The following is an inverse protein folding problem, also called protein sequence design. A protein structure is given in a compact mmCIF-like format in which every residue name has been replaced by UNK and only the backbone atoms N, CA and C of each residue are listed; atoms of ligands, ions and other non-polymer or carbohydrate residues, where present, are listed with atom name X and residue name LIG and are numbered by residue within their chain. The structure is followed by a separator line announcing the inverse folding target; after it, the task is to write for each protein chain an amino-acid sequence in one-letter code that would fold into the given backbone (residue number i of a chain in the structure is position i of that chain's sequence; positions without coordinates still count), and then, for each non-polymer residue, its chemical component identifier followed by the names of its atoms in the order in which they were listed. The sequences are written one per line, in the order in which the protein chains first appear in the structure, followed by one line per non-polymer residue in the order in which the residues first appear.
data_IF_238526853403
#
_entry.id   IF_238526853403
#
_cell.length_a   1.000
_cell.length_b   1.000
_cell.length_c   1.000
_cell.angle_alpha   90.00
_cell.angle_beta   90.00
_cell.angle_gamma   90.00
#
_symmetry.space_group_name_H-M   'P 1'
#
loop_
_entity.id
_entity.type
_entity.pdbx_description
1 polymer ?
#
# COMPACT_ATOMS: atom_id res chain seq x y z
N UNK A 1 -7.25 25.38 -8.08
CA UNK A 1 -6.35 23.76 -7.56
C UNK A 1 -7.16 23.11 -6.80
N UNK A 2 -7.48 22.04 -6.66
CA UNK A 2 -8.76 21.11 -6.37
C UNK A 2 -8.02 20.60 -4.67
N UNK A 3 -8.77 21.02 -3.12
CA UNK A 3 -7.73 20.77 -2.19
C UNK A 3 -8.10 19.20 -2.17
N UNK A 4 -6.83 18.79 -1.88
CA UNK A 4 -6.34 17.64 -1.56
C UNK A 4 -5.96 17.20 -0.10
N UNK A 5 -7.27 16.28 0.32
CA UNK A 5 -7.03 15.56 1.93
C UNK A 5 -5.88 14.08 1.70
N UNK A 6 -4.90 13.81 2.59
CA UNK A 6 -4.01 12.53 2.68
C UNK A 6 -4.43 12.08 4.05
N UNK A 7 -4.84 10.80 4.55
CA UNK A 7 -5.37 10.00 5.18
C UNK A 7 -4.31 9.18 5.33
N UNK A 8 -3.83 9.03 6.63
CA UNK A 8 -2.30 7.92 7.00
C UNK A 8 -1.45 8.48 6.67
N UNK A 9 -1.15 10.25 6.68
CA UNK A 9 0.20 10.76 6.75
C UNK A 9 1.39 10.30 6.93
N UNK A 10 1.54 9.52 7.89
CA UNK A 10 2.42 9.19 9.00
C UNK A 10 2.70 7.87 8.75
N UNK A 11 2.17 7.03 7.68
CA UNK A 11 2.46 5.61 7.31
C UNK A 11 3.31 5.79 6.71
N UNK A 12 4.45 4.56 6.06
CA UNK A 12 5.25 4.27 5.07
C UNK A 12 5.00 5.19 4.19
N UNK A 13 4.26 4.93 3.21
CA UNK A 13 3.74 5.46 1.86
C UNK A 13 2.94 6.83 2.45
N UNK A 14 2.66 7.04 3.04
CA UNK A 14 1.94 8.33 3.45
C UNK A 14 3.12 9.62 3.82
N UNK A 15 3.95 9.13 4.40
CA UNK A 15 4.98 9.92 4.88
C UNK A 15 6.00 10.44 3.36
N UNK A 16 6.25 9.23 3.13
CA UNK A 16 7.04 9.48 1.43
C UNK A 16 6.14 10.54 0.84
N UNK A 17 4.62 9.76 0.12
CA UNK A 17 4.15 10.88 -0.61
C UNK A 17 3.59 12.38 -0.15
N UNK A 18 3.78 12.80 0.92
CA UNK A 18 3.54 14.15 1.40
C UNK A 18 5.01 14.58 1.43
N UNK A 19 6.33 13.90 1.52
CA UNK A 19 7.51 14.65 1.28
C UNK A 19 7.97 14.97 -0.34
N UNK A 20 7.34 14.02 -1.20
CA UNK A 20 7.25 13.81 -2.87
C UNK A 20 6.19 15.24 -2.90
N UNK A 21 4.74 15.16 -2.68
CA UNK A 21 4.17 16.31 -2.62
C UNK A 21 4.85 17.65 -2.47
N UNK A 22 5.64 18.04 -1.04
CA UNK A 22 6.31 19.23 -0.73
C UNK A 22 7.09 19.62 -2.03
N UNK A 23 7.77 18.59 -2.39
CA UNK A 23 9.37 18.63 -3.24
C UNK A 23 8.81 19.42 -4.80
N UNK A 24 7.49 19.13 -4.76
CA UNK A 24 6.71 19.46 -6.04
C UNK A 24 5.99 20.80 -5.64
N UNK A 25 5.99 21.54 -4.83
CA UNK A 25 5.67 22.58 -4.85
C UNK A 25 3.83 22.12 -4.73
N UNK A 26 3.29 21.21 -4.34
CA UNK A 26 1.72 20.61 -4.34
C UNK A 26 1.02 21.14 -2.84
N UNK A 27 0.22 22.16 -2.82
CA UNK A 27 -0.89 21.93 -1.32
C UNK A 27 -1.51 20.87 -1.28
N UNK A 28 -1.92 20.86 0.18
CA UNK A 28 -2.26 19.28 0.59
C UNK A 28 -2.56 19.49 1.71
N UNK A 29 -3.53 19.02 2.69
CA UNK A 29 -4.31 18.97 3.95
C UNK A 29 -3.74 17.44 4.84
N UNK A 30 -3.77 17.30 5.93
CA UNK A 30 -3.47 16.02 6.87
C UNK A 30 -4.33 16.02 7.84
N UNK A 31 -5.35 14.45 7.58
CA UNK A 31 -5.96 14.25 8.02
C UNK A 31 -5.70 14.54 9.95
N UNK A 32 -4.24 14.50 10.32
CA UNK A 32 -3.70 14.91 12.15
C UNK A 32 -3.50 16.30 12.26
N UNK A 33 -4.12 16.89 11.47
CA UNK A 33 -3.66 18.57 11.89
C UNK A 33 -5.01 19.46 12.23
N UNK A 34 -6.26 18.63 12.14
CA UNK A 34 -7.44 19.64 12.38
C UNK A 34 -7.40 19.86 13.55
N UNK A 35 -7.28 21.26 14.16
CA UNK A 35 -6.65 21.90 15.45
C UNK A 35 -5.91 21.08 16.34
N UNK A 36 -4.96 21.02 15.94
CA UNK A 36 -3.64 19.92 16.80
C UNK A 36 -4.27 18.62 17.33
N UNK A 37 -5.25 18.55 16.91
CA UNK A 37 -6.20 16.72 17.71
C UNK A 37 -6.16 15.51 16.37
N UNK A 38 -5.65 14.59 17.41
CA UNK A 38 -5.94 13.44 16.88
C UNK A 38 -7.60 12.94 16.16
N UNK A 39 -7.87 12.99 15.24
CA UNK A 39 -9.28 12.83 14.84
C UNK A 39 -9.03 11.23 14.42
N UNK A 40 -10.61 10.86 15.51
CA UNK A 40 -11.15 9.40 15.78
C UNK A 40 -11.60 9.16 14.29
N UNK A 41 -11.02 8.71 13.14
CA UNK A 41 -12.09 8.71 11.94
C UNK A 41 -12.87 7.13 11.82
N UNK A 42 -12.72 6.44 12.99
CA UNK A 42 -14.08 5.56 12.95
C UNK A 42 -15.24 5.81 13.69
N UNK A 43 -15.42 6.89 14.35
CA UNK A 43 -16.35 7.69 14.57
C UNK A 43 -16.92 8.86 13.15
N UNK A 44 -17.98 8.14 12.53
CA UNK A 44 -18.58 8.75 11.98
C UNK A 44 -18.74 10.40 12.12
N UNK A 45 -19.29 11.28 12.99
CA UNK A 45 -19.15 12.23 13.80
C UNK A 45 -18.04 13.54 12.87
N UNK A 46 -16.84 12.48 13.87
CA UNK A 46 -15.43 12.92 13.73
C UNK A 46 -15.30 13.34 11.78
N UNK A 47 -15.67 12.33 11.07
CA UNK A 47 -15.46 12.16 9.62
C UNK A 47 -15.65 13.79 8.99
N UNK A 48 -17.30 13.40 9.26
CA UNK A 48 -18.25 14.45 8.95
C UNK A 48 -17.75 15.83 8.91
N UNK A 49 -17.28 16.12 10.55
CA UNK A 49 -16.91 17.69 10.89
C UNK A 49 -15.62 17.85 10.50
N UNK A 50 -14.87 17.02 9.96
CA UNK A 50 -13.52 17.29 9.56
C UNK A 50 -13.56 17.53 8.01
N UNK A 51 -14.40 16.69 7.51
CA UNK A 51 -14.77 16.91 6.08
C UNK A 51 -15.13 17.90 5.49
N UNK A 52 -16.18 18.68 6.18
CA UNK A 52 -16.80 19.82 6.56
C UNK A 52 -16.75 20.84 6.42
N UNK A 53 -15.72 21.35 7.61
CA UNK A 53 -14.61 22.06 7.56
C UNK A 53 -13.74 22.20 6.59
N UNK A 54 -12.56 20.90 6.11
CA UNK A 54 -11.68 20.95 5.00
C UNK A 54 -12.28 20.80 3.40
N UNK A 55 -13.31 20.96 3.45
CA UNK A 55 -14.42 20.54 2.01
C UNK A 55 -13.23 20.12 0.67
N UNK A 56 -12.97 19.01 0.75
CA UNK A 56 -11.95 18.52 0.16
C UNK A 56 -12.75 17.92 -1.19
N UNK A 57 -12.01 17.90 -2.20
CA UNK A 57 -11.98 17.61 -3.68
C UNK A 57 -11.58 16.31 -3.64
N UNK A 58 -10.13 15.94 -3.55
CA UNK A 58 -9.74 14.57 -3.80
C UNK A 58 -9.52 13.93 -2.21
N UNK A 59 -9.58 12.43 -1.93
CA UNK A 59 -9.30 12.32 -0.08
C UNK A 59 -8.63 11.05 -0.78
N UNK A 60 -7.36 10.86 -0.31
CA UNK A 60 -6.23 9.71 -0.32
C UNK A 60 -6.10 9.54 1.19
N UNK A 61 -7.30 8.00 0.86
CA UNK A 61 -7.44 7.35 1.92
C UNK A 61 -5.82 6.18 1.88
N UNK A 62 -4.75 6.52 2.99
CA UNK A 62 -3.43 5.72 3.38
C UNK A 62 -3.61 4.68 4.28
N UNK A 63 -5.08 5.17 5.39
CA UNK A 63 -5.07 4.53 6.66
C UNK A 63 -5.35 3.01 6.76
N UNK A 64 -4.45 2.29 7.24
CA UNK A 64 -4.53 1.35 7.53
C UNK A 64 -4.14 0.70 8.42
N UNK A 65 -4.10 -0.47 9.30
CA UNK A 65 -3.96 -1.00 10.17
C UNK A 65 -3.70 -3.22 9.82
N UNK A 66 -2.07 -2.70 9.32
CA UNK A 66 -1.17 -3.76 8.16
C UNK A 66 -0.63 -4.55 8.58
N UNK A 67 -0.38 -4.75 9.99
CA UNK A 67 0.37 -6.12 10.52
C UNK A 67 -0.78 -6.90 10.78
N UNK A 68 -0.37 -8.37 10.17
CA UNK A 68 -1.03 -9.24 9.98
C UNK A 68 -1.04 -9.89 11.41
N UNK A 69 -0.16 -10.24 12.07
CA UNK A 69 -0.50 -10.66 13.27
C UNK A 69 -1.19 -9.79 14.36
N UNK A 70 -1.40 -8.60 14.51
CA UNK A 70 -1.77 -7.64 15.18
C UNK A 70 -3.07 -7.54 15.09
N UNK A 71 -3.28 -7.66 13.76
CA UNK A 71 -4.87 -7.74 13.10
C UNK A 71 -5.77 -8.94 13.83
N UNK A 72 -4.42 -10.31 13.79
CA UNK A 72 -5.47 -11.64 14.52
C UNK A 72 -6.06 -11.45 16.15
N UNK A 73 -4.52 -10.63 16.34
CA UNK A 73 -5.05 -10.31 18.07
C UNK A 73 -5.70 -9.13 18.76
N UNK A 74 -6.38 -8.21 17.24
CA UNK A 74 -7.17 -7.10 17.38
C UNK A 74 -7.80 -7.10 16.07
N UNK A 75 -8.86 -8.21 15.77
CA UNK A 75 -9.67 -7.94 14.83
C UNK A 75 -10.86 -6.77 15.07
N UNK A 76 -11.27 -6.60 16.05
CA UNK A 76 -12.32 -5.45 16.49
C UNK A 76 -11.68 -4.29 15.89
N UNK A 77 -10.29 -3.88 16.17
CA UNK A 77 -9.82 -2.89 15.53
C UNK A 77 -9.23 -2.60 14.37
N UNK A 78 -9.10 -4.09 13.52
CA UNK A 78 -8.37 -4.18 12.75
C UNK A 78 -9.81 -3.86 11.45
N UNK A 79 -10.62 -4.14 11.82
CA UNK A 79 -12.41 -4.09 11.10
C UNK A 79 -12.38 -2.92 11.51
N UNK A 80 -12.60 -1.85 12.05
CA UNK A 80 -12.68 -0.62 12.71
C UNK A 80 -11.80 0.29 11.52
N UNK A 81 -10.31 0.05 12.07
CA UNK A 81 -9.49 1.29 11.23
C UNK A 81 -9.48 0.85 9.20
N UNK A 82 -9.60 -0.50 9.15
CA UNK A 82 -9.86 -0.93 7.67
C UNK A 82 -11.15 -0.67 7.01
N UNK A 83 -12.12 -0.71 7.70
CA UNK A 83 -13.42 -0.95 6.84
C UNK A 83 -14.42 0.40 7.38
N UNK A 84 -14.40 0.33 8.43
CA UNK A 84 -15.40 1.78 9.26
C UNK A 84 -14.39 3.28 8.54
N UNK A 85 -13.98 3.16 8.69
CA UNK A 85 -13.14 4.36 8.35
C UNK A 85 -13.54 4.75 6.57
N UNK A 86 -12.80 4.01 5.33
CA UNK A 86 -13.27 4.26 4.57
C UNK A 86 -14.99 4.33 4.32
N UNK A 87 -15.60 3.30 5.00
CA UNK A 87 -17.51 3.62 4.72
C UNK A 87 -17.49 4.94 5.73
N UNK A 88 -17.00 5.11 6.84
CA UNK A 88 -16.74 6.82 7.12
C UNK A 88 -16.96 8.08 6.03
N UNK A 89 -16.13 7.84 5.30
CA UNK A 89 -15.87 8.90 4.30
C UNK A 89 -16.73 8.37 2.93
N UNK A 90 -16.89 7.54 2.31
CA UNK A 90 -17.64 7.25 1.54
C UNK A 90 -19.29 7.93 1.97
N UNK A 91 -19.48 7.65 3.07
CA UNK A 91 -20.91 7.85 3.35
C UNK A 91 -20.90 9.71 3.57
N UNK A 92 -19.75 10.38 3.70
CA UNK A 92 -19.59 11.92 3.63
C UNK A 92 -19.45 12.25 2.23
N UNK A 93 -18.63 11.33 0.69
CA UNK A 93 -19.14 11.63 -0.44
C UNK A 93 -20.00 11.45 -1.00
N UNK A 94 -20.93 10.55 -0.41
CA UNK A 94 -22.41 10.56 -0.99
C UNK A 94 -23.25 11.82 -1.19
N UNK A 95 -23.05 12.48 -0.05
CA UNK A 95 -23.61 13.99 0.15
C UNK A 95 -22.63 15.08 -0.80
N UNK A 96 -22.05 14.94 -0.64
CA UNK A 96 -20.94 16.14 -0.92
C UNK A 96 -19.91 15.21 -2.16
N UNK A 97 -21.30 16.06 -3.83
CA UNK A 97 -21.18 15.12 -5.39
C UNK A 97 -19.88 15.44 -5.75
N UNK A 98 -18.92 16.65 -5.34
CA UNK A 98 -18.07 17.16 -6.03
C UNK A 98 -16.18 16.43 -5.41
N UNK A 99 -16.53 15.72 -4.08
CA UNK A 99 -15.13 15.01 -3.65
C UNK A 99 -15.28 13.64 -4.18
N UNK A 100 -14.49 12.98 -4.49
CA UNK A 100 -14.07 12.00 -4.79
C UNK A 100 -12.99 11.13 -4.17
N UNK A 101 -12.59 9.58 -4.13
CA UNK A 101 -11.93 8.90 -2.87
C UNK A 101 -10.97 8.66 -3.84
N UNK A 102 -9.45 8.07 -3.72
CA UNK A 102 -8.34 7.45 -3.91
C UNK A 102 -8.04 6.08 -2.65
N UNK A 103 -8.48 5.19 -2.87
CA UNK A 103 -8.77 4.45 -1.45
C UNK A 103 -7.54 2.99 -1.68
N UNK A 104 -6.62 2.98 -0.89
CA UNK A 104 -5.48 2.46 -0.69
C UNK A 104 -5.69 0.64 -0.42
N UNK A 105 -6.27 0.02 -0.96
CA UNK A 105 -6.00 -1.74 -0.64
C UNK A 105 -4.68 -3.01 -0.95
N UNK A 106 -5.18 -4.03 -0.42
CA UNK A 106 -3.62 -4.74 -0.54
C UNK A 106 -3.92 -5.45 -1.85
N UNK A 107 -2.53 -6.37 -1.80
CA UNK A 107 -2.79 -7.55 -2.74
C UNK A 107 -2.87 -8.99 -1.92
N UNK A 108 -3.00 -8.56 -0.79
CA UNK A 108 -3.43 -9.54 0.14
C UNK A 108 -5.06 -10.36 0.41
N UNK A 109 -5.24 -9.74 -0.77
CA UNK A 109 -6.91 -10.21 -0.93
C UNK A 109 -6.70 -11.26 -1.98
N UNK A 110 -5.56 -11.88 -2.53
CA UNK A 110 -5.96 -12.81 -3.24
C UNK A 110 -4.92 -14.10 -2.08
N UNK A 111 -5.40 -14.97 -2.62
CA UNK A 111 -4.54 -16.40 -2.21
C UNK A 111 -4.91 -17.29 -3.55
N UNK A 112 -4.25 -18.30 -3.22
CA UNK A 112 -3.79 -19.57 -4.59
C UNK A 112 -2.85 -19.28 -5.90
N UNK A 113 -3.09 -19.64 -6.77
CA UNK A 113 -1.97 -19.10 -8.05
C UNK A 113 -2.29 -18.03 -8.82
N UNK A 114 -1.26 -16.89 -8.94
CA UNK A 114 -1.44 -15.99 -9.23
C UNK A 114 -0.43 -15.83 -10.67
N UNK A 115 -0.55 -14.66 -11.90
CA UNK A 115 -1.48 -13.56 -11.09
C UNK A 115 -2.57 -13.28 -11.31
N UNK A 116 -3.36 -12.34 -10.22
CA UNK A 116 -4.47 -12.57 -10.11
C UNK A 116 -5.64 -11.04 -11.03
N UNK A 117 -6.72 -11.58 -11.06
CA UNK A 117 -7.64 -10.62 -11.78
C UNK A 117 -8.39 -10.16 -10.53
N UNK A 118 -8.78 -8.72 -10.96
CA UNK A 118 -9.57 -7.98 -10.11
C UNK A 118 -10.79 -8.76 -9.20
N UNK A 119 -11.38 -9.11 -10.00
CA UNK A 119 -12.64 -10.11 -9.89
C UNK A 119 -12.79 -11.29 -8.59
N UNK A 120 -11.77 -11.82 -8.73
CA UNK A 120 -11.49 -13.32 -7.92
C UNK A 120 -10.37 -12.98 -6.70
N UNK A 121 -11.15 -12.55 -5.78
CA UNK A 121 -10.45 -12.38 -4.39
C UNK A 121 -10.43 -13.80 -3.42
N UNK A 122 -9.63 -13.88 -2.53
CA UNK A 122 -10.32 -15.27 -1.48
C UNK A 122 -9.11 -14.72 -0.48
N UNK A 123 -9.76 -14.31 0.43
CA UNK A 123 -8.58 -13.68 1.66
C UNK A 123 -8.47 -14.57 3.08
N UNK A 124 -7.62 -14.86 3.39
CA UNK A 124 -6.92 -16.29 4.32
C UNK A 124 -6.67 -15.68 5.24
N UNK A 125 -6.44 -14.07 6.02
CA UNK A 125 -6.36 -13.89 7.54
C UNK A 125 -7.20 -12.76 7.59
N UNK A 126 -7.23 -12.10 9.19
CA UNK A 126 -7.91 -10.75 9.18
C UNK A 126 -7.67 -9.38 8.65
N UNK A 127 -6.37 -9.40 8.46
CA UNK A 127 -6.02 -8.14 7.30
C UNK A 127 -6.71 -7.97 5.91
N UNK A 128 -6.59 -9.08 5.45
CA UNK A 128 -7.24 -9.15 3.89
C UNK A 128 -8.33 -9.12 4.39
N UNK A 129 -9.26 -10.08 5.36
CA UNK A 129 -11.13 -9.76 5.26
C UNK A 129 -10.98 -8.10 5.60
N UNK A 130 -10.78 -7.62 6.38
CA UNK A 130 -11.09 -6.35 6.93
C UNK A 130 -10.44 -5.39 5.87
N UNK A 131 -9.51 -5.21 5.39
CA UNK A 131 -9.06 -4.19 3.37
C UNK A 131 -10.58 -4.95 2.47
N UNK A 132 -10.36 -6.03 2.50
CA UNK A 132 -11.61 -6.83 1.68
C UNK A 132 -13.33 -5.98 2.01
N UNK A 133 -13.24 -6.16 3.49
CA UNK A 133 -14.85 -5.35 3.72
C UNK A 133 -14.43 -3.92 3.32
N UNK A 134 -13.48 -3.11 3.76
CA UNK A 134 -12.99 -2.24 3.19
C UNK A 134 -13.42 -1.34 1.81
N UNK A 135 -13.00 -2.02 0.73
CA UNK A 135 -13.37 -2.22 -0.17
C UNK A 135 -14.74 -2.16 -1.06
N UNK A 136 -15.76 -3.25 -0.46
CA UNK A 136 -17.14 -3.72 -0.05
C UNK A 136 -17.91 -2.39 0.64
N UNK A 137 -17.52 -1.38 1.09
CA UNK A 137 -18.43 -0.22 1.32
C UNK A 137 -18.30 0.78 0.90
N UNK A 138 -17.21 0.83 -0.76
CA UNK A 138 -17.48 1.69 -1.45
C UNK A 138 -17.73 1.86 -2.57
N UNK A 139 -18.34 2.78 -3.40
CA UNK A 139 -18.81 3.05 -4.50
C UNK A 139 -17.98 3.63 -5.47
N UNK A 140 -17.86 2.41 -6.11
CA UNK A 140 -16.88 2.55 -7.36
C UNK A 140 -17.28 3.27 -8.29
N UNK A 141 -18.26 4.42 -8.26
CA UNK A 141 -18.98 5.54 -9.44
C UNK A 141 -18.05 7.39 -8.65
N UNK A 142 -17.40 7.16 -7.27
CA UNK A 142 -17.35 8.11 -6.45
C UNK A 142 -16.01 7.45 -5.41
N UNK A 143 -15.26 6.48 -6.20
CA UNK A 143 -14.00 6.70 -5.78
C UNK A 143 -13.17 5.08 -6.93
N UNK A 144 -11.67 5.76 -6.77
CA UNK A 144 -10.99 4.78 -7.26
C UNK A 144 -10.32 3.27 -6.14
N UNK A 145 -10.31 2.62 -5.93
CA UNK A 145 -10.11 1.62 -5.13
C UNK A 145 -8.32 1.10 -5.97
N UNK A 146 -7.07 1.14 -5.78
CA UNK A 146 -5.51 0.84 -5.91
C UNK A 146 -5.76 -0.44 -4.65
N UNK A 147 -5.59 -1.86 -5.20
CA UNK A 147 -4.70 -2.98 -4.67
C UNK A 147 -3.60 -2.88 -5.18
N UNK A 148 -3.02 -2.75 -4.05
CA UNK A 148 -1.32 -2.60 -4.26
C UNK A 148 -0.80 -2.91 -3.14
N UNK A 149 1.15 -3.09 -3.61
CA UNK A 149 2.06 -3.68 -2.84
C UNK A 149 3.53 -2.47 -3.04
N UNK A 150 4.22 -2.06 -2.40
CA UNK A 150 5.42 -1.25 -2.38
C UNK A 150 6.43 -1.71 -1.19
N UNK A 151 7.47 -0.79 -2.19
CA UNK A 151 8.75 -1.23 -1.39
C UNK A 151 9.86 -0.32 -1.71
N UNK A 152 10.73 0.22 -0.72
CA UNK A 152 11.49 1.73 -0.57
C UNK A 152 11.75 2.20 0.49
N UNK A 153 12.48 3.11 0.75
CA UNK A 153 13.33 3.63 1.30
C UNK A 153 12.47 4.12 2.33
N UNK A 154 12.10 4.16 3.64
CA UNK A 154 10.56 4.28 4.56
C UNK A 154 11.71 5.44 5.59
N UNK A 155 10.78 6.45 5.36
CA UNK A 155 10.94 7.59 6.38
C UNK A 155 9.76 7.67 7.47
N UNK A 156 9.70 6.44 7.88
CA UNK A 156 8.09 6.19 8.75
C UNK A 156 9.07 5.41 10.06
N UNK A 157 8.56 5.47 11.17
CA UNK A 157 9.03 4.35 12.16
C UNK A 157 9.07 3.06 11.55
N UNK A 158 7.90 2.41 10.85
CA UNK A 158 7.87 1.18 9.97
C UNK A 158 8.97 0.93 9.20
N UNK A 159 10.12 0.13 8.90
CA UNK A 159 10.89 -0.33 7.74
C UNK A 159 10.28 -1.11 6.57
N UNK A 160 10.46 -0.65 5.34
CA UNK A 160 9.76 -1.59 4.60
C UNK A 160 10.95 -2.83 4.56
N UNK A 161 10.08 -4.19 3.65
CA UNK A 161 10.81 -4.94 3.38
C UNK A 161 12.00 -4.63 2.74
N UNK A 162 12.69 -4.09 2.23
CA UNK A 162 13.68 -3.66 1.36
C UNK A 162 14.87 -3.45 2.58
N UNK A 163 14.03 -2.41 3.32
CA UNK A 163 15.18 -1.47 4.46
C UNK A 163 15.49 -2.60 5.43
N UNK A 164 14.76 -3.21 5.74
CA UNK A 164 14.51 -4.49 6.78
C UNK A 164 16.25 -5.77 5.96
N UNK A 165 15.94 -6.28 5.03
CA UNK A 165 16.75 -6.76 3.80
C UNK A 165 18.17 -6.05 4.06
N UNK A 166 18.20 -4.75 3.33
CA UNK A 166 19.49 -4.13 3.59
C UNK A 166 20.19 -3.74 4.68
N UNK A 167 19.12 -3.69 5.80
CA UNK A 167 19.87 -3.66 7.69
C UNK A 167 20.37 -4.86 7.86
N UNK A 168 20.20 -5.61 7.47
CA UNK A 168 20.07 -7.28 7.81
C UNK A 168 21.79 -7.58 7.51
N UNK A 169 21.77 -7.51 5.76
CA UNK A 169 23.21 -7.50 4.78
C UNK A 169 24.49 -6.78 5.60
N UNK A 170 23.92 -5.31 6.28
CA UNK A 170 24.93 -4.35 6.66
C UNK A 170 25.46 -4.40 8.45
N UNK A 171 24.64 -5.08 8.83
CA UNK A 171 24.77 -6.12 10.08
C UNK A 171 24.74 -7.00 10.35
N UNK A 172 25.29 -8.06 8.92
CA UNK A 172 25.50 -9.42 9.36
C UNK A 172 24.37 -10.03 9.81
N UNK A 173 23.19 -10.01 9.52
CA UNK A 173 22.23 -10.52 10.82
C UNK A 173 21.98 -11.73 10.40
N UNK A 174 21.28 -12.83 10.60
CA UNK A 174 20.69 -14.10 9.96
C UNK A 174 19.27 -14.08 9.55
N UNK A 175 19.11 -14.21 8.45
CA UNK A 175 17.43 -14.05 7.74
C UNK A 175 17.16 -15.35 7.01
N UNK A 176 15.45 -15.35 7.43
CA UNK A 176 15.29 -16.62 6.30
C UNK A 176 14.22 -16.01 5.31
N UNK A 177 14.39 -16.14 4.55
CA UNK A 177 13.90 -16.11 2.91
C UNK A 177 13.04 -16.89 2.03
N UNK A 178 12.28 -16.60 1.86
CA UNK A 178 11.36 -17.16 1.14
C UNK A 178 11.37 -17.62 0.01
N UNK A 179 11.21 -18.61 -0.56
CA UNK A 179 11.51 -19.24 -2.18
C UNK A 179 9.81 -19.14 -2.46
N UNK A 180 8.71 -19.55 -2.29
CA UNK A 180 7.58 -20.01 -2.27
C UNK A 180 6.46 -18.93 -2.50
N UNK A 181 6.76 -18.00 -1.64
CA UNK A 181 6.18 -16.26 -1.28
C UNK A 181 6.65 -15.29 -2.66
N UNK A 182 5.41 -15.50 -3.42
CA UNK A 182 5.24 -14.23 -4.53
C UNK A 182 5.02 -13.24 -4.50
N UNK A 183 5.08 -12.05 -5.05
CA UNK A 183 4.46 -10.75 -4.87
C UNK A 183 5.12 -9.97 -6.38
N UNK A 184 4.44 -8.53 -6.76
CA UNK A 184 4.74 -7.57 -7.81
C UNK A 184 4.16 -6.36 -7.25
N UNK A 185 5.91 -6.10 -6.36
CA UNK A 185 5.20 -4.42 -5.47
C UNK A 185 5.72 -3.47 -6.36
N UNK A 186 5.42 -2.10 -6.38
CA UNK A 186 6.04 -0.74 -6.79
C UNK A 186 7.06 -0.05 -5.86
N UNK A 187 7.83 0.47 -6.24
CA UNK A 187 8.88 1.17 -5.68
C UNK A 187 7.95 2.41 -5.08
N UNK A 188 8.34 3.18 -3.77
CA UNK A 188 7.67 4.30 -2.66
C UNK A 188 7.79 5.48 -3.97
N UNK A 189 9.04 5.61 -4.83
CA UNK A 189 8.63 6.83 -5.96
C UNK A 189 7.67 6.32 -7.10
N UNK A 190 8.26 5.30 -7.80
CA UNK A 190 6.71 5.25 -8.87
C UNK A 190 5.81 5.20 -8.72
N UNK A 191 5.05 4.91 -7.53
CA UNK A 191 3.80 4.63 -7.26
C UNK A 191 3.49 6.06 -6.61
N UNK A 192 4.44 6.85 -6.18
CA UNK A 192 4.14 8.60 -5.89
C UNK A 192 3.65 9.33 -7.06
N UNK A 193 4.43 8.72 -8.66
CA UNK A 193 4.49 9.62 -9.64
C UNK A 193 3.04 9.14 -9.73
N UNK A 194 2.57 8.04 -10.23
CA UNK A 194 1.30 7.32 -10.48
C UNK A 194 0.27 7.70 -9.53
N UNK A 195 0.33 7.83 -8.81
CA UNK A 195 -0.54 8.45 -8.08
C UNK A 195 -1.02 10.29 -8.09
N UNK A 196 -0.09 10.61 -8.34
CA UNK A 196 -0.55 12.21 -8.34
C UNK A 196 -1.19 12.23 -9.87
N UNK A 197 -0.70 11.56 -10.48
CA UNK A 197 -1.13 11.08 -12.35
C UNK A 197 -2.97 11.05 -12.03
N UNK A 198 -3.28 10.49 -11.23
CA UNK A 198 -4.74 9.61 -10.75
C UNK A 198 -4.62 10.81 -9.83
N UNK A 199 -4.39 11.60 -9.36
CA UNK A 199 -4.89 12.64 -8.54
C UNK A 199 -5.55 14.25 -9.26
N UNK A 200 -4.68 14.12 -10.66
CA UNK A 200 -4.54 14.99 -11.68
C UNK A 200 -5.59 15.00 -12.65
N UNK A 201 -6.04 13.53 -12.60
CA UNK A 201 -7.03 13.00 -13.66
C UNK A 201 -8.01 12.17 -13.19
N UNK A 202 -9.21 12.46 -12.96
CA UNK A 202 -10.89 11.68 -12.52
C UNK A 202 -10.01 10.41 -13.08
N UNK A 203 -10.34 9.55 -12.13
CA UNK A 203 -10.51 7.36 -12.54
C UNK A 203 -11.13 7.60 -11.35
N UNK A 204 -11.95 6.46 -11.49
CA UNK A 204 -12.95 5.69 -11.12
C UNK A 204 -13.01 3.87 -11.46
N UNK A 205 -13.57 3.17 -9.91
CA UNK A 205 -13.20 1.79 -10.11
C UNK A 205 -12.17 1.18 -9.35
N UNK A 206 -12.03 -0.37 -9.25
CA UNK A 206 -10.89 -1.19 -8.98
C UNK A 206 -10.30 -1.70 -9.86
N UNK A 207 -8.76 -1.59 -9.69
CA UNK A 207 -7.85 -1.83 -10.03
C UNK A 207 -7.01 -2.58 -9.12
N UNK A 208 -5.43 -3.36 -9.95
CA UNK A 208 -4.82 -3.63 -9.30
C UNK A 208 -3.39 -3.25 -10.19
N UNK A 209 -2.68 -2.39 -9.21
CA UNK A 209 -1.65 -1.73 -9.03
C UNK A 209 -0.14 -2.25 -8.63
N UNK A 210 0.57 -3.35 -9.53
CA UNK A 210 2.01 -3.55 -9.39
C UNK A 210 2.97 -3.71 -10.14
N UNK A 211 4.05 -3.81 -10.37
CA UNK A 211 5.10 -4.14 -11.33
C UNK A 211 4.87 -4.95 -12.25
N UNK A 212 5.29 -5.44 -13.34
CA UNK A 212 5.34 -6.58 -14.15
C UNK A 212 6.29 -7.66 -13.86
N UNK A 213 6.08 -8.87 -13.71
CA UNK A 213 6.94 -9.84 -13.64
C UNK A 213 7.18 -9.82 -12.23
N UNK A 214 6.48 -10.44 -11.22
CA UNK A 214 7.04 -10.63 -10.21
C UNK A 214 7.79 -11.70 -9.97
N UNK A 215 8.05 -11.52 -8.54
CA UNK A 215 9.36 -12.65 -8.06
C UNK A 215 9.26 -13.00 -6.58
N UNK A 216 9.59 -14.13 -6.31
CA UNK A 216 9.91 -14.75 -5.17
C UNK A 216 10.10 -13.42 -3.89
N UNK A 217 10.03 -13.96 -3.10
CA UNK A 217 11.05 -12.95 -1.32
C UNK A 217 12.59 -13.27 -1.48
N UNK A 218 12.99 -14.29 -1.95
CA UNK A 218 13.77 -14.76 -2.27
C UNK A 218 14.49 -14.09 -3.28
N UNK A 219 14.07 -14.40 -4.34
CA UNK A 219 14.56 -13.63 -5.61
C UNK A 219 14.42 -12.15 -5.38
N UNK A 220 13.37 -11.58 -4.83
CA UNK A 220 13.73 -9.97 -4.56
C UNK A 220 15.17 -9.72 -3.57
N UNK A 221 15.36 -10.39 -2.28
CA UNK A 221 16.46 -10.21 -1.89
C UNK A 221 17.89 -10.49 -1.89
N UNK A 222 17.79 -11.39 -3.27
CA UNK A 222 18.98 -11.67 -3.80
C UNK A 222 19.33 -10.47 -4.49
N UNK A 223 18.78 -9.70 -5.04
CA UNK A 223 19.10 -8.70 -5.70
C UNK A 223 19.91 -7.34 -5.08
N UNK A 224 19.90 -7.43 -3.37
CA UNK A 224 20.18 -6.85 -2.84
C UNK A 224 21.22 -7.29 -2.03
N UNK A 225 21.29 -8.53 -2.29
CA UNK A 225 22.54 -9.60 -1.26
C UNK A 225 23.81 -9.07 -2.31
N UNK A 226 23.48 -9.26 -3.93
CA UNK A 226 23.80 -8.58 -5.03
C UNK A 226 24.79 -7.75 -4.74
N UNK A 227 24.52 -6.76 -4.83
CA UNK A 227 24.84 -5.39 -4.80
C UNK A 227 25.10 -4.72 -3.95
N UNK A 228 24.97 -5.28 -2.40
CA UNK A 228 25.33 -4.43 -1.33
C UNK A 228 26.46 -5.15 -0.91
N UNK A 229 26.26 -6.15 -0.48
CA UNK A 229 27.53 -7.49 -0.06
C UNK A 229 27.18 -8.72 -0.89
N UNK A 230 28.06 -9.27 -1.98
CA UNK A 230 27.97 -10.40 -2.87
C UNK A 230 28.52 -11.61 -1.74
N UNK A 231 29.12 -11.44 -0.24
CA UNK A 231 29.74 -12.07 0.43
C UNK A 231 28.60 -12.86 0.95
N UNK A 232 27.54 -11.90 1.55
CA UNK A 232 26.79 -12.55 2.44
C UNK A 232 26.44 -13.65 2.42
N UNK A 233 26.19 -14.56 3.81
CA UNK A 233 25.50 -15.98 3.36
C UNK A 233 24.38 -16.24 4.87
N UNK A 234 24.65 -15.37 5.50
CA UNK A 234 23.98 -15.41 6.82
C UNK A 234 22.61 -15.26 6.57
N UNK A 235 21.80 -16.47 5.45
CA UNK A 235 20.45 -16.51 5.43
C UNK A 235 20.08 -17.72 5.33
N UNK A 236 18.76 -18.42 5.13
CA UNK A 236 17.94 -19.84 4.63
C UNK A 236 17.26 -19.26 3.17
N UNK A 237 17.11 -20.18 2.39
CA UNK A 237 15.78 -20.07 1.69
C UNK A 237 14.80 -21.23 1.69
N UNK A 238 13.98 -21.51 2.64
CA UNK A 238 12.71 -22.26 2.92
C UNK A 238 11.40 -21.75 1.76
N UNK A 239 10.46 -22.33 2.07
CA UNK A 239 9.44 -22.86 1.21
C UNK A 239 8.56 -22.42 2.66
N UNK A 240 7.90 -21.06 2.68
CA UNK A 240 6.82 -20.76 3.51
C UNK A 240 5.83 -21.98 3.79
N UNK A 241 5.49 -22.32 5.18
CA UNK A 241 4.34 -23.07 5.55
C UNK A 241 3.37 -22.62 6.33
N UNK A 242 2.10 -23.06 5.91
CA UNK A 242 0.90 -22.27 6.90
C UNK A 242 0.80 -22.82 8.32
N UNK A 243 1.74 -23.80 8.72
CA UNK A 243 1.38 -24.85 9.64
C UNK A 243 1.59 -24.03 11.03
N UNK A 244 2.42 -22.97 11.53
CA UNK A 244 2.75 -22.09 12.83
C UNK A 244 2.44 -20.59 12.84
N UNK A 245 1.88 -20.21 12.24
CA UNK A 245 1.51 -18.95 12.28
C UNK A 245 0.35 -18.52 11.63
N UNK A 246 -0.08 -17.17 11.28
CA UNK A 246 -1.18 -16.46 10.92
C UNK A 246 -1.42 -16.78 9.01
N UNK A 247 -2.25 -17.46 8.72
CA UNK A 247 -1.98 -17.74 7.17
C UNK A 247 -1.85 -16.76 6.21
N UNK A 248 -0.76 -16.82 5.93
CA UNK A 248 -0.42 -16.07 4.44
C UNK A 248 -0.73 -16.36 3.24
N UNK A 249 -0.80 -15.58 2.65
CA UNK A 249 -1.23 -15.99 0.90
C UNK A 249 0.23 -16.26 0.25
N UNK A 250 0.78 -17.39 -0.28
CA UNK A 250 1.86 -17.61 -0.64
C UNK A 250 2.23 -16.90 -2.51
N UNK A 251 1.46 -16.84 -3.15
CA UNK A 251 1.11 -15.83 -5.03
C UNK A 251 0.67 -14.89 -4.69
N UNK A 252 0.55 -13.82 -4.16
CA UNK A 252 0.15 -12.08 -4.04
C UNK A 252 0.48 -11.56 -5.77
N UNK A 253 1.09 -12.67 -6.30
CA UNK A 253 1.00 -11.42 -8.20
C UNK A 253 -0.20 -11.39 -8.20
N UNK A 254 -0.53 -9.96 -8.93
CA UNK A 254 -1.96 -9.04 -9.77
C UNK A 254 -1.50 -9.32 -11.04
N UNK A 255 -2.50 -9.07 -11.62
CA UNK A 255 -2.40 -9.19 -12.88
C UNK A 255 -2.74 -7.71 -13.10
N UNK A 256 -1.78 -6.77 -13.51
CA UNK A 256 -1.77 -5.45 -13.95
C UNK A 256 -2.86 -5.02 -15.94
N UNK A 257 -3.15 -6.25 -16.19
CA UNK A 257 -3.77 -5.41 -17.57
C UNK A 257 -4.37 -4.56 -17.82
N UNK A 258 -5.69 -4.84 -16.47
CA UNK A 258 -6.83 -3.67 -16.31
C UNK A 258 -6.36 -2.31 -16.56
N UNK A 259 -5.32 -2.02 -15.50
CA UNK A 259 -5.09 -0.68 -14.89
C UNK A 259 -4.52 -0.02 -16.15
N UNK A 260 -3.17 -0.93 -16.51
CA UNK A 260 -2.66 -0.30 -17.65
C UNK A 260 -3.60 0.32 -19.06
N UNK A 261 -4.35 -0.72 -19.54
CA UNK A 261 -5.28 -0.44 -20.93
C UNK A 261 -6.19 0.41 -20.38
N UNK A 262 -6.71 0.40 -19.00
CA UNK A 262 -7.85 1.05 -18.85
C UNK A 262 -7.27 3.10 -18.77
N UNK A 263 -6.24 2.56 -18.02
CA UNK A 263 -5.45 4.15 -17.31
C UNK A 263 -4.63 4.90 -18.56
N UNK A 264 -4.10 4.09 -19.98
CA UNK A 264 -2.86 4.30 -20.21
C UNK A 264 -1.47 4.53 -19.26
N UNK A 265 -1.29 3.65 -18.79
CA UNK A 265 0.02 4.16 -17.97
C UNK A 265 0.58 2.47 -17.94
N UNK A 266 2.14 2.69 -18.42
CA UNK A 266 3.19 1.65 -18.61
C UNK A 266 3.19 1.52 -17.03
N UNK A 267 3.37 0.47 -16.82
CA UNK A 267 4.37 -0.65 -15.92
C UNK A 267 5.92 -0.63 -15.54
N UNK A 268 6.40 -0.58 -14.94
CA UNK A 268 7.81 -1.39 -15.52
C UNK A 268 7.66 -2.43 -14.51
N UNK A 269 8.86 -2.94 -14.68
CA UNK A 269 9.19 -4.50 -14.41
C UNK A 269 9.40 -4.93 -12.83
N UNK A 270 9.64 -5.64 -12.29
CA UNK A 270 9.86 -5.36 -10.66
C UNK A 270 11.38 -5.40 -10.64
N UNK A 271 12.28 -6.13 -11.86
CA UNK A 271 13.61 -5.66 -11.98
C UNK A 271 14.39 -4.44 -12.09
N UNK A 272 13.49 -3.84 -12.70
CA UNK A 272 13.71 -2.39 -12.71
C UNK A 272 13.50 -1.39 -11.82
N UNK A 273 12.86 -1.92 -11.21
CA UNK A 273 12.08 -1.17 -10.07
C UNK A 273 12.73 -1.39 -8.70
N UNK A 274 13.29 -2.59 -8.53
CA UNK A 274 14.62 -3.10 -7.66
C UNK A 274 15.82 -2.46 -7.51
N UNK A 275 16.34 -2.32 -9.21
CA UNK A 275 17.57 -1.92 -9.87
C UNK A 275 17.65 -0.30 -9.57
N UNK A 276 16.48 0.39 -9.64
CA UNK A 276 16.47 1.83 -9.31
C UNK A 276 16.52 2.18 -7.63
N UNK A 277 15.59 1.49 -6.71
CA UNK A 277 15.62 1.48 -5.33
C UNK A 277 17.17 1.22 -4.99
N UNK A 278 17.59 0.57 -5.35
CA UNK A 278 19.11 0.47 -5.15
C UNK A 278 20.28 1.46 -4.83
N UNK A 279 20.35 1.50 -6.01
CA UNK A 279 21.00 3.36 -6.14
C UNK A 279 20.64 4.21 -5.26
N UNK A 280 19.88 4.14 -4.49
CA UNK A 280 19.48 4.89 -3.31
C UNK A 280 20.05 4.30 -2.01
N UNK A 281 19.91 3.24 -1.89
CA UNK A 281 20.47 2.40 -0.89
C UNK A 281 22.40 2.52 -1.00
N UNK A 282 22.56 2.32 -2.23
CA UNK A 282 24.31 2.62 -2.64
C UNK A 282 25.06 3.67 -2.20
N UNK A 283 23.74 5.00 -2.35
CA UNK A 283 24.39 6.09 -1.45
C UNK A 283 24.75 6.75 -0.36
N UNK A 284 23.49 5.66 0.65
CA UNK A 284 23.59 5.73 2.15
C UNK A 284 25.05 5.01 2.38
#
# INVERSE_FOLDING_TARGET
MSKLLIIGSSGMFGSYFCNFLKKKGIKFSKSHNYKNLRIDLTIKKNVFSSLDSLKPNVIVNLAAMTDIELCEKKEKLAYKTNSTIPKNIMSWIKINKSARLIHFSTDHVYSGNGPHKEKKTKTCNVYAKSKKKGEDALDLSKCLILRTNFFGISKSKKNSLSDWIVDSIKKNKYITLYNNVYFNPLSLETLSKILLTLIKKPTYGLYNLGSKNGFSKFKFAKFFIEAINNKYRNFDIINYSNTKSVKRSLDMRMNINMFQKKLNIKLPTLKKEVLKELKFYLKK
#
